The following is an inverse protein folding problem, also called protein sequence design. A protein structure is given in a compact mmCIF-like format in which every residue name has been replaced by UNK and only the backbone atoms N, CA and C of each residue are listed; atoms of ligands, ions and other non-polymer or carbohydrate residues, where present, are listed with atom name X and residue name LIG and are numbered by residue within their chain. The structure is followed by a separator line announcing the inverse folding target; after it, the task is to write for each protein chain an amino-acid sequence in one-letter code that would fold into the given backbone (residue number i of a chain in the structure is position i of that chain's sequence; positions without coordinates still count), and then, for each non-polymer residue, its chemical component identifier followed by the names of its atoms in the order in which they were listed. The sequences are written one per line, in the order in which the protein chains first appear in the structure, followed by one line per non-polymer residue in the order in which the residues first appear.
data_IF_426379551589
#
_entry.id   IF_426379551589
#
_cell.length_a   1.000
_cell.length_b   1.000
_cell.length_c   1.000
_cell.angle_alpha   90.00
_cell.angle_beta   90.00
_cell.angle_gamma   90.00
#
_symmetry.space_group_name_H-M   'P 1'
#
loop_
_entity.id
_entity.type
_entity.pdbx_description
1 polymer ?
#
# COMPACT_ATOMS: atom_id res chain seq x y z
N UNK A 1 47.77 -47.55 -8.51
CA UNK A 1 48.43 -47.84 -9.97
C UNK A 1 47.35 -46.79 -10.30
N UNK A 2 48.05 -46.29 -11.61
CA UNK A 2 48.07 -46.62 -13.38
C UNK A 2 46.84 -46.35 -13.96
N UNK A 3 45.91 -45.75 -14.44
CA UNK A 3 46.25 -45.17 -15.74
C UNK A 3 45.67 -45.90 -16.89
N UNK A 4 44.90 -45.79 -18.07
CA UNK A 4 44.39 -45.45 -18.86
C UNK A 4 44.24 -46.59 -19.98
N UNK A 5 44.44 -46.42 -21.38
CA UNK A 5 43.14 -45.52 -22.08
C UNK A 5 42.00 -46.38 -22.44
N UNK A 6 41.47 -46.47 -23.28
CA UNK A 6 41.67 -45.47 -25.39
C UNK A 6 39.66 -45.07 -25.45
N UNK A 7 39.75 -44.91 -26.36
CA UNK A 7 38.86 -43.94 -27.59
C UNK A 7 38.57 -44.01 -28.88
N UNK A 8 37.50 -43.38 -28.94
CA UNK A 8 36.78 -43.47 -30.19
C UNK A 8 35.57 -42.70 -30.20
N UNK A 9 34.93 -41.35 -31.34
CA UNK A 9 35.69 -40.78 -32.49
C UNK A 9 35.34 -39.61 -32.66
N UNK A 10 35.75 -38.80 -33.47
CA UNK A 10 35.52 -37.42 -33.69
C UNK A 10 35.01 -37.17 -35.00
N UNK A 11 34.10 -36.47 -35.67
CA UNK A 11 33.91 -35.09 -36.46
C UNK A 11 33.56 -33.73 -36.00
N UNK A 12 33.45 -32.79 -36.07
CA UNK A 12 34.36 -31.88 -36.62
C UNK A 12 33.90 -30.33 -36.88
N UNK A 13 34.79 -29.90 -36.76
CA UNK A 13 35.19 -28.18 -37.28
C UNK A 13 34.09 -27.15 -37.74
N UNK A 14 34.04 -25.72 -37.32
CA UNK A 14 34.11 -24.51 -38.10
C UNK A 14 33.75 -23.81 -37.57
N UNK A 15 34.65 -22.57 -36.27
CA UNK A 15 35.23 -21.57 -36.32
C UNK A 15 34.49 -19.80 -37.02
N UNK A 16 34.36 -19.33 -35.88
CA UNK A 16 34.81 -17.85 -35.54
C UNK A 16 34.52 -16.57 -37.14
N UNK A 17 34.43 -15.85 -37.12
CA UNK A 17 34.28 -14.96 -37.00
C UNK A 17 33.21 -13.43 -36.60
N UNK A 18 33.81 -11.86 -36.58
CA UNK A 18 33.25 -10.90 -36.30
C UNK A 18 33.41 -9.46 -37.51
N UNK A 19 32.69 -8.81 -37.88
CA UNK A 19 32.75 -7.68 -38.48
C UNK A 19 31.93 -6.57 -38.69
N UNK A 20 32.56 -5.18 -38.10
CA UNK A 20 31.75 -3.86 -38.28
C UNK A 20 31.66 -3.13 -39.38
N UNK A 21 30.56 -2.38 -40.11
CA UNK A 21 30.78 -1.05 -40.88
C UNK A 21 29.80 -0.14 -40.56
N UNK A 22 29.90 1.15 -41.32
CA UNK A 22 28.76 2.46 -41.29
C UNK A 22 28.12 2.69 -42.87
N UNK A 23 27.10 3.10 -42.22
CA UNK A 23 27.46 4.95 -43.46
C UNK A 23 26.47 5.02 -44.77
N UNK A 24 26.06 6.59 -44.60
CA UNK A 24 25.43 6.83 -45.66
C UNK A 24 24.08 6.95 -46.12
N UNK A 25 23.76 8.18 -47.08
CA UNK A 25 22.27 8.28 -47.31
C UNK A 25 22.55 8.60 -49.28
N UNK A 26 20.78 8.60 -49.35
CA UNK A 26 20.46 8.89 -50.83
C UNK A 26 19.04 9.75 -51.16
N UNK A 27 18.97 10.66 -52.09
CA UNK A 27 17.78 11.84 -52.10
C UNK A 27 17.21 11.05 -53.59
N UNK A 28 16.19 10.71 -53.89
CA UNK A 28 15.04 10.99 -55.23
C UNK A 28 14.00 11.53 -55.10
N UNK A 29 13.89 12.41 -56.33
CA UNK A 29 12.21 12.99 -56.10
C UNK A 29 11.43 12.64 -57.63
N UNK A 30 10.02 12.73 -56.91
CA UNK A 30 8.77 11.94 -57.90
C UNK A 30 8.38 12.17 -59.64
N UNK A 31 7.74 11.91 -60.00
CA UNK A 31 6.42 11.64 -60.76
C UNK A 31 5.50 11.34 -60.83
N UNK A 32 4.32 12.11 -61.67
CA UNK A 32 2.87 12.14 -61.62
C UNK A 32 2.16 11.06 -62.48
N UNK A 33 0.96 10.68 -61.92
CA UNK A 33 -0.35 10.57 -62.64
C UNK A 33 -0.72 9.67 -61.59
N UNK A 34 -2.38 9.75 -61.03
CA UNK A 34 -3.29 11.03 -61.87
C UNK A 34 -3.94 12.12 -60.71
N UNK A 35 -4.82 12.36 -61.63
CA UNK A 35 -5.56 13.36 -60.41
C UNK A 35 -6.96 12.58 -60.96
N UNK A 36 -8.51 13.35 -60.76
CA UNK A 36 -8.98 14.68 -60.26
C UNK A 36 -9.61 14.57 -59.56
N UNK A 37 -9.40 15.69 -58.72
CA UNK A 37 -10.71 16.96 -57.89
C UNK A 37 -11.93 16.39 -57.57
N UNK A 38 -12.65 16.69 -56.32
CA UNK A 38 -13.32 17.52 -56.18
C UNK A 38 -14.38 17.07 -54.88
N UNK A 39 -14.86 17.48 -53.98
CA UNK A 39 -14.83 19.38 -52.93
C UNK A 39 -14.76 19.19 -51.53
N UNK A 40 -14.43 19.93 -51.29
CA UNK A 40 -14.41 20.61 -49.77
C UNK A 40 -13.68 19.63 -48.53
N UNK A 41 -12.41 21.02 -48.41
CA UNK A 41 -11.58 20.95 -47.39
C UNK A 41 -12.56 21.41 -46.00
N UNK A 42 -11.62 21.53 -44.99
CA UNK A 42 -10.57 20.95 -45.14
C UNK A 42 -9.76 19.96 -43.28
N UNK A 43 -9.17 18.92 -43.81
CA UNK A 43 -8.08 18.88 -43.86
C UNK A 43 -7.12 19.20 -42.01
N UNK A 44 -5.97 18.78 -41.59
CA UNK A 44 -5.15 18.07 -42.06
C UNK A 44 -5.56 16.90 -41.40
N UNK A 45 -4.82 15.55 -42.02
CA UNK A 45 -4.23 13.77 -41.29
C UNK A 45 -2.72 13.95 -40.83
N UNK A 46 -2.72 13.43 -40.44
CA UNK A 46 -1.07 13.25 -39.19
C UNK A 46 0.27 13.65 -39.98
N UNK A 47 1.30 14.10 -39.06
CA UNK A 47 2.73 14.26 -39.48
C UNK A 47 2.97 13.05 -38.70
N UNK A 48 4.26 12.28 -39.19
CA UNK A 48 5.09 11.15 -38.19
C UNK A 48 5.71 12.15 -37.65
N UNK A 49 6.67 11.96 -37.02
CA UNK A 49 6.98 12.61 -36.26
C UNK A 49 8.48 12.28 -35.65
N UNK A 50 9.94 12.68 -35.78
CA UNK A 50 11.06 11.53 -35.38
C UNK A 50 11.40 12.01 -33.58
N UNK A 51 11.67 10.77 -33.43
CA UNK A 51 11.75 10.52 -32.01
C UNK A 51 12.54 11.73 -31.24
N UNK A 52 11.98 12.10 -30.47
CA UNK A 52 13.04 13.45 -29.74
C UNK A 52 12.34 13.31 -27.79
N UNK A 53 13.34 13.88 -27.45
CA UNK A 53 12.72 13.62 -25.67
C UNK A 53 11.56 14.30 -25.36
N UNK A 54 11.07 13.25 -24.50
CA UNK A 54 10.00 13.83 -24.06
C UNK A 54 10.07 14.60 -22.69
N UNK A 55 9.76 15.87 -22.77
CA UNK A 55 9.76 16.60 -21.82
C UNK A 55 7.86 16.61 -21.26
N UNK A 56 8.27 16.44 -19.33
CA UNK A 56 6.69 15.88 -18.76
C UNK A 56 6.51 17.03 -18.68
N UNK A 57 5.59 17.37 -19.41
CA UNK A 57 4.50 18.29 -19.61
C UNK A 57 3.51 17.57 -19.91
N UNK A 58 2.00 17.72 -19.26
CA UNK A 58 1.06 18.18 -18.75
C UNK A 58 0.34 17.39 -17.54
N UNK A 59 0.20 17.51 -16.53
CA UNK A 59 -0.90 16.36 -15.96
C UNK A 59 -1.98 17.45 -16.34
N UNK A 60 -3.26 16.61 -16.58
CA UNK A 60 -4.53 17.35 -16.33
C UNK A 60 -5.46 17.88 -15.25
N UNK A 61 -4.86 19.36 -15.13
CA UNK A 61 -5.17 19.89 -13.80
C UNK A 61 -6.92 20.10 -13.99
N UNK A 62 -7.84 19.94 -15.17
CA UNK A 62 -8.92 19.83 -15.30
C UNK A 62 -9.89 18.54 -14.51
N UNK A 63 -9.34 17.58 -15.13
CA UNK A 63 -9.87 16.29 -13.93
C UNK A 63 -9.01 16.17 -13.01
N UNK A 64 -8.27 16.55 -12.66
CA UNK A 64 -7.70 16.56 -11.67
C UNK A 64 -8.76 17.64 -10.46
N UNK A 65 -8.93 19.01 -10.52
CA UNK A 65 -9.89 20.08 -10.20
C UNK A 65 -11.43 19.21 -9.66
N UNK A 66 -11.77 18.47 -11.18
CA UNK A 66 -12.95 18.10 -11.21
C UNK A 66 -13.13 17.28 -10.09
N UNK A 67 -12.19 16.26 -9.57
CA UNK A 67 -12.05 15.04 -8.57
C UNK A 67 -11.60 15.63 -6.66
N UNK A 68 -11.38 17.10 -6.95
CA UNK A 68 -11.33 18.12 -5.43
C UNK A 68 -12.67 18.85 -5.05
N UNK A 69 -13.50 19.16 -6.18
CA UNK A 69 -14.64 19.99 -5.86
C UNK A 69 -15.55 19.38 -5.11
N UNK A 70 -15.10 19.55 -3.69
CA UNK A 70 -15.81 18.96 -2.73
C UNK A 70 -16.52 19.66 -1.52
N UNK A 71 -15.85 19.78 -1.02
CA UNK A 71 -16.06 21.49 0.53
C UNK A 71 -15.38 22.00 0.68
N UNK A 72 -15.90 23.55 1.18
CA UNK A 72 -15.18 24.38 1.78
C UNK A 72 -16.10 25.72 2.98
N UNK A 73 -16.02 24.59 3.54
CA UNK A 73 -16.95 25.09 5.03
C UNK A 73 -15.91 26.40 5.58
N UNK A 74 -16.21 27.52 6.18
CA UNK A 74 -15.79 28.78 6.72
C UNK A 74 -14.85 27.60 8.06
N UNK A 75 -13.59 28.13 8.50
CA UNK A 75 -13.00 27.55 9.44
C UNK A 75 -13.48 28.58 10.60
N UNK A 76 -14.04 27.58 12.00
CA UNK A 76 -13.84 28.35 13.11
C UNK A 76 -12.74 28.23 14.40
N UNK A 77 -12.13 29.38 14.24
CA UNK A 77 -10.94 29.05 15.33
C UNK A 77 -11.07 28.86 16.60
N UNK A 78 -11.13 27.37 16.91
CA UNK A 78 -11.15 26.96 18.60
C UNK A 78 -9.49 27.23 19.00
N UNK A 79 -9.82 27.69 20.29
CA UNK A 79 -8.46 28.24 20.68
C UNK A 79 -8.32 26.19 21.61
N UNK A 80 -6.98 26.35 21.21
CA UNK A 80 -5.84 24.98 21.19
C UNK A 80 -5.50 24.56 23.04
N UNK A 81 -6.61 23.75 23.35
CA UNK A 81 -6.21 23.18 24.81
C UNK A 81 -5.28 22.47 24.90
N UNK A 82 -3.87 22.78 25.55
CA UNK A 82 -2.98 21.71 25.63
C UNK A 82 -3.32 20.31 26.33
N UNK A 83 -4.12 19.37 25.89
CA UNK A 83 -4.30 18.23 25.59
C UNK A 83 -3.14 17.32 26.14
N UNK A 84 -3.69 16.64 27.25
CA UNK A 84 -2.28 15.63 27.44
C UNK A 84 -2.26 15.01 26.03
N UNK A 85 -1.31 13.99 25.86
CA UNK A 85 -1.56 12.91 24.62
C UNK A 85 -1.84 12.00 24.86
N UNK A 86 -2.59 10.95 24.35
CA UNK A 86 -3.34 9.72 24.74
C UNK A 86 -2.42 8.68 24.12
N UNK A 87 -2.73 7.65 24.60
CA UNK A 87 -1.87 6.53 23.89
C UNK A 87 -2.27 5.92 22.77
N UNK A 88 -2.54 6.01 21.53
CA UNK A 88 -2.85 5.78 20.36
C UNK A 88 -3.55 3.85 20.43
N UNK A 89 -2.51 2.92 21.43
CA UNK A 89 -2.45 1.62 21.23
C UNK A 89 -3.35 1.51 22.31
N UNK A 90 -4.59 0.52 22.27
CA UNK A 90 -5.33 0.50 23.55
C UNK A 90 -5.50 -1.25 22.72
N UNK A 91 -5.16 -2.28 23.34
CA UNK A 91 -5.41 -3.80 23.07
C UNK A 91 -6.68 -3.81 23.53
N UNK A 92 -7.41 -4.99 23.01
CA UNK A 92 -8.50 -5.40 23.48
C UNK A 92 -8.82 -7.02 22.81
N UNK A 93 -9.36 -7.59 23.26
CA UNK A 93 -10.09 -8.97 22.85
C UNK A 93 -11.21 -9.02 21.62
N UNK A 94 -11.59 -7.32 21.06
CA UNK A 94 -12.27 -7.39 19.89
C UNK A 94 -12.04 -5.90 19.92
N UNK A 95 -11.15 -5.62 18.84
CA UNK A 95 -11.08 -4.34 17.81
C UNK A 95 -12.10 -3.65 17.08
N UNK A 96 -11.99 -2.70 17.67
CA UNK A 96 -13.25 -1.73 16.05
C UNK A 96 -12.29 -2.06 15.08
N UNK A 97 -13.05 -2.65 13.95
CA UNK A 97 -12.15 -2.36 12.43
C UNK A 97 -11.89 -1.11 12.15
N UNK A 98 -12.13 0.13 12.77
CA UNK A 98 -11.59 1.13 12.71
C UNK A 98 -10.69 2.18 13.93
N UNK A 99 -9.77 2.76 13.49
CA UNK A 99 -9.17 3.05 14.40
C UNK A 99 -8.70 5.22 14.47
N UNK A 100 -9.20 5.54 15.13
CA UNK A 100 -8.92 6.99 14.79
C UNK A 100 -7.69 7.28 15.17
N UNK A 101 -6.73 8.32 13.60
CA UNK A 101 -5.60 8.44 13.84
C UNK A 101 -5.73 10.41 13.34
N UNK A 102 -4.06 10.99 13.72
CA UNK A 102 -4.11 12.05 13.23
C UNK A 102 -4.26 12.76 11.62
N UNK A 103 -5.25 14.13 11.63
CA UNK A 103 -5.82 14.28 10.34
C UNK A 103 -5.32 15.70 10.05
N UNK A 104 -5.97 16.42 9.04
CA UNK A 104 -5.60 17.30 8.66
C UNK A 104 -6.42 18.84 8.99
N UNK A 105 -5.41 20.19 9.34
CA UNK A 105 -6.21 20.88 10.20
C UNK A 105 -7.37 21.44 9.43
N UNK A 106 -7.40 21.26 8.25
CA UNK A 106 -8.97 21.62 7.47
C UNK A 106 -10.35 20.82 7.37
N UNK A 107 -10.55 21.09 9.01
CA UNK A 107 -11.90 20.29 9.34
C UNK A 107 -12.50 18.88 9.74
N UNK A 108 -11.29 18.24 9.95
CA UNK A 108 -11.07 17.05 10.98
C UNK A 108 -9.65 16.70 11.51
N UNK A 109 -9.72 17.65 12.94
CA UNK A 109 -7.87 16.57 13.65
C UNK A 109 -7.94 15.32 13.76
N UNK A 110 -8.87 14.44 13.41
CA UNK A 110 -9.10 12.49 13.35
C UNK A 110 -10.13 12.40 12.26
N UNK A 111 -9.15 10.96 11.27
CA UNK A 111 -9.99 10.56 10.56
C UNK A 111 -9.58 9.37 10.95
N UNK A 112 -10.72 8.51 10.05
CA UNK A 112 -11.45 7.11 10.55
C UNK A 112 -10.13 5.81 9.23
N UNK A 113 -9.29 5.52 9.96
CA UNK A 113 -8.45 4.41 9.23
C UNK A 113 -8.87 2.52 9.02
N UNK A 114 -9.45 2.10 8.36
CA UNK A 114 -9.64 0.78 8.64
C UNK A 114 -8.16 -0.25 8.96
N UNK A 115 -8.57 -0.72 10.21
CA UNK A 115 -7.00 -1.69 10.87
C UNK A 115 -6.86 -2.88 10.01
N UNK A 116 -7.87 -3.43 8.98
CA UNK A 116 -7.08 -4.06 7.99
C UNK A 116 -7.62 -3.91 6.71
N UNK A 117 -6.09 -3.33 6.58
CA UNK A 117 -5.97 -3.20 4.95
C UNK A 117 -5.55 -4.04 4.12
N UNK A 118 -5.10 -3.98 2.45
CA UNK A 118 -4.97 -4.96 1.37
C UNK A 118 -3.27 -4.37 1.14
N UNK A 119 -2.55 -5.13 1.17
CA UNK A 119 -0.80 -4.43 0.65
C UNK A 119 -0.65 -5.31 -0.64
N UNK A 120 -0.61 -4.22 -1.80
CA UNK A 120 -0.50 -4.82 -3.10
C UNK A 120 1.05 -5.18 -3.77
N UNK A 121 2.08 -4.43 -2.49
CA UNK A 121 3.30 -4.67 -3.13
C UNK A 121 4.38 -5.67 -4.31
N UNK A 122 4.62 -6.29 -3.90
CA UNK A 122 5.29 -7.55 -5.17
C UNK A 122 4.09 -8.08 -5.96
N UNK A 123 3.13 -7.61 -6.00
CA UNK A 123 2.05 -8.00 -6.91
C UNK A 123 2.57 -8.21 -8.49
N UNK A 124 2.47 -9.15 -9.47
CA UNK A 124 2.90 -9.06 -10.85
C UNK A 124 1.66 -7.88 -11.76
N UNK A 125 1.91 -7.16 -12.41
CA UNK A 125 1.22 -6.15 -12.86
C UNK A 125 0.03 -6.27 -13.62
N UNK A 126 -0.31 -7.67 -14.29
CA UNK A 126 -1.24 -8.52 -15.02
C UNK A 126 -2.14 -8.71 -14.34
N UNK A 127 -1.89 -8.98 -12.37
CA UNK A 127 -2.88 -9.76 -11.48
C UNK A 127 -3.34 -7.87 -10.69
N UNK A 128 -2.81 -7.21 -10.48
CA UNK A 128 -2.75 -5.83 -9.39
C UNK A 128 -4.42 -5.35 -9.70
N UNK A 129 -4.71 -5.50 -11.27
CA UNK A 129 -6.48 -4.81 -10.97
C UNK A 129 -7.71 -5.98 -10.78
N UNK A 130 -7.05 -7.48 -10.91
CA UNK A 130 -7.66 -8.55 -10.46
C UNK A 130 -7.59 -8.60 -8.41
N UNK A 131 -6.53 -8.72 -8.44
CA UNK A 131 -6.19 -8.40 -6.84
C UNK A 131 -7.19 -7.15 -6.13
N UNK A 132 -6.99 -5.99 -6.76
CA UNK A 132 -7.55 -4.76 -6.21
C UNK A 132 -9.42 -5.15 -6.77
N UNK A 133 -9.88 -5.74 -7.23
CA UNK A 133 -11.13 -5.73 -7.80
C UNK A 133 -11.60 -7.41 -6.74
N UNK A 134 -11.03 -7.98 -6.10
CA UNK A 134 -11.51 -9.38 -5.54
C UNK A 134 -11.37 -8.72 -3.95
N UNK A 135 -10.22 -7.89 -3.54
CA UNK A 135 -10.57 -6.83 -2.20
C UNK A 135 -11.54 -6.53 -2.00
N UNK A 136 -11.81 -5.84 -3.13
CA UNK A 136 -13.04 -5.02 -2.87
C UNK A 136 -14.59 -5.65 -3.05
N UNK A 137 -14.27 -6.55 -3.73
CA UNK A 137 -15.59 -7.59 -2.88
C UNK A 137 -15.37 -7.92 -1.60
N UNK A 138 -14.27 -8.53 -1.13
CA UNK A 138 -14.31 -9.15 -0.26
C UNK A 138 -14.59 -8.13 1.55
N UNK A 139 -14.90 -6.93 0.95
CA UNK A 139 -15.31 -6.08 1.93
C UNK A 139 -13.92 -5.53 2.55
N UNK A 140 -12.88 -4.85 1.53
CA UNK A 140 -11.37 -4.44 1.48
C UNK A 140 -11.59 -3.01 1.48
N UNK A 141 -11.65 -2.25 2.03
CA UNK A 141 -12.00 -0.80 2.13
C UNK A 141 -10.43 0.22 2.14
N UNK A 142 -9.18 -0.48 3.22
CA UNK A 142 -8.05 0.31 3.17
C UNK A 142 -6.79 -0.35 1.98
N UNK A 143 -6.27 0.56 0.77
CA UNK A 143 -5.26 -0.27 0.28
C UNK A 143 -4.20 0.38 0.07
N UNK A 144 -2.96 -0.53 0.61
CA UNK A 144 -1.54 0.18 1.02
C UNK A 144 -0.90 0.03 -0.07
N UNK A 145 -0.26 0.89 -0.88
CA UNK A 145 0.20 1.14 -2.57
C UNK A 145 1.54 1.94 -1.74
N UNK A 146 2.52 2.24 -2.86
CA UNK A 146 4.14 3.05 -3.05
C UNK A 146 4.33 2.90 -4.34
N UNK A 147 5.23 4.53 -4.74
CA UNK A 147 6.07 4.30 -5.70
C UNK A 147 6.69 3.13 -6.28
N UNK A 148 7.29 2.55 -4.79
CA UNK A 148 8.42 0.96 -5.42
C UNK A 148 7.40 0.20 -5.89
N UNK A 149 5.83 0.27 -5.90
CA UNK A 149 5.31 -0.67 -6.22
C UNK A 149 5.37 -0.57 -7.86
N UNK A 150 5.26 0.26 -8.12
CA UNK A 150 5.42 0.59 -10.20
C UNK A 150 3.86 0.35 -10.57
N UNK A 151 2.91 0.19 -9.47
CA UNK A 151 1.78 -0.53 -10.37
C UNK A 151 0.37 0.86 -9.65
N UNK A 152 0.47 1.70 -9.80
CA UNK A 152 -0.35 2.96 -9.59
C UNK A 152 -1.58 2.67 -10.88
N UNK A 153 -1.19 2.56 -11.85
CA UNK A 153 -2.20 2.48 -13.30
C UNK A 153 -2.54 1.24 -13.20
N UNK A 154 -2.62 -0.04 -12.48
CA UNK A 154 -3.15 -1.08 -12.90
C UNK A 154 -4.20 -1.04 -11.73
N UNK A 155 -3.81 -0.50 -10.55
CA UNK A 155 -4.65 0.16 -9.31
C UNK A 155 -5.95 0.63 -9.58
N UNK A 156 -5.59 1.96 -10.55
CA UNK A 156 -6.34 2.83 -11.33
C UNK A 156 -7.75 2.37 -11.63
N UNK A 157 -7.43 0.87 -12.88
CA UNK A 157 -8.08 0.46 -13.47
C UNK A 157 -9.16 0.19 -12.61
N UNK A 158 -9.43 -1.08 -11.30
CA UNK A 158 -10.22 -1.20 -10.60
C UNK A 158 -10.50 -0.77 -9.56
N UNK A 159 -10.59 0.50 -9.14
CA UNK A 159 -10.89 1.73 -8.20
C UNK A 159 -11.07 2.94 -9.27
N UNK A 160 -11.18 2.98 -10.65
CA UNK A 160 -11.96 3.75 -11.54
C UNK A 160 -13.43 2.93 -11.83
N UNK A 161 -13.50 1.67 -11.98
CA UNK A 161 -14.57 0.83 -12.39
C UNK A 161 -15.38 1.21 -11.01
N UNK A 162 -14.55 0.81 -9.86
CA UNK A 162 -15.58 0.73 -8.91
C UNK A 162 -16.33 2.49 -8.44
N UNK A 163 -15.44 3.67 -8.18
CA UNK A 163 -15.53 4.73 -7.67
C UNK A 163 -16.83 5.23 -8.73
N UNK A 164 -16.71 4.55 -10.15
CA UNK A 164 -17.73 4.87 -11.16
C UNK A 164 -19.14 3.93 -10.79
N UNK A 165 -19.12 2.86 -10.76
CA UNK A 165 -20.08 1.99 -10.44
C UNK A 165 -20.18 1.26 -9.60
N UNK A 166 -20.00 1.18 -8.35
CA UNK A 166 -19.73 0.31 -7.47
C UNK A 166 -19.41 -1.35 -7.99
N UNK A 167 -19.79 -2.13 -7.19
CA UNK A 167 -19.25 -3.77 -7.75
C UNK A 167 -19.76 -3.84 -8.92
N UNK A 168 -20.98 -3.70 -9.10
CA UNK A 168 -21.59 -3.81 -10.59
C UNK A 168 -20.35 -3.14 -11.79
N UNK A 169 -19.69 -2.07 -11.73
CA UNK A 169 -18.51 -1.79 -12.34
C UNK A 169 -17.16 -2.94 -12.59
N UNK A 170 -17.26 -3.94 -11.38
CA UNK A 170 -16.63 -4.59 -11.64
C UNK A 170 -16.90 -6.36 -12.29
N UNK A 171 -18.26 -6.54 -12.50
CA UNK A 171 -18.77 -7.54 -12.99
C UNK A 171 -17.96 -8.23 -14.54
N UNK A 172 -17.13 -7.58 -15.05
CA UNK A 172 -16.36 -7.94 -16.17
C UNK A 172 -15.51 -8.49 -15.62
N UNK A 173 -15.13 -9.09 -14.63
CA UNK A 173 -13.76 -8.98 -13.62
C UNK A 173 -13.72 -10.61 -12.76
N UNK A 174 -15.21 -10.38 -12.21
CA UNK A 174 -15.80 -11.45 -11.50
C UNK A 174 -16.46 -12.72 -12.37
N UNK A 175 -16.91 -12.59 -13.59
CA UNK A 175 -16.83 -13.26 -14.62
C UNK A 175 -16.31 -15.19 -15.27
N UNK A 176 -15.14 -14.58 -14.40
CA UNK A 176 -14.20 -15.70 -14.72
C UNK A 176 -13.76 -16.23 -13.44
N UNK A 177 -14.57 -15.74 -12.42
CA UNK A 177 -14.65 -16.87 -11.12
C UNK A 177 -15.65 -17.98 -10.40
N UNK A 178 -15.44 -18.58 -9.79
CA UNK A 178 -16.69 -19.38 -9.19
C UNK A 178 -17.53 -18.75 -8.42
N UNK A 179 -19.03 -19.22 -8.62
CA UNK A 179 -19.82 -18.54 -7.72
C UNK A 179 -19.56 -19.20 -6.21
N UNK A 180 -19.13 -20.24 -5.83
CA UNK A 180 -18.36 -20.89 -4.99
C UNK A 180 -17.37 -19.71 -3.78
N UNK A 181 -16.35 -18.44 -5.05
CA UNK A 181 -15.43 -17.85 -4.70
C UNK A 181 -16.42 -16.57 -4.10
N UNK A 182 -17.16 -16.14 -5.19
CA UNK A 182 -17.92 -14.98 -4.80
C UNK A 182 -19.27 -14.61 -3.64
N UNK A 183 -19.30 -16.03 -2.92
CA UNK A 183 -20.23 -16.36 -2.20
C UNK A 183 -19.46 -15.87 -0.79
N UNK A 184 -18.07 -16.71 -1.02
CA UNK A 184 -17.63 -16.40 -0.08
C UNK A 184 -16.88 -14.82 0.44
N UNK A 185 -16.58 -14.07 -0.97
CA UNK A 185 -16.33 -12.56 -1.13
C UNK A 185 -17.26 -12.28 -0.21
N UNK A 186 -18.68 -12.44 -0.41
CA UNK A 186 -19.94 -11.26 -0.07
C UNK A 186 -19.85 -11.73 1.00
N UNK A 187 -20.20 -12.69 1.59
CA UNK A 187 -20.38 -13.11 2.70
C UNK A 187 -19.34 -12.46 3.75
N UNK A 188 -18.05 -12.46 3.34
CA UNK A 188 -17.39 -11.90 4.20
C UNK A 188 -17.35 -10.03 4.22
N UNK A 189 -17.47 -9.71 3.41
CA UNK A 189 -18.00 -8.24 3.16
C UNK A 189 -19.21 -7.99 4.20
N UNK A 190 -20.29 -8.82 4.26
CA UNK A 190 -21.11 -8.94 5.01
C UNK A 190 -21.25 -9.06 6.66
N UNK A 191 -19.95 -10.18 6.68
CA UNK A 191 -19.49 -10.15 8.38
C UNK A 191 -18.61 -8.92 8.62
N UNK A 192 -17.99 -8.42 8.20
CA UNK A 192 -17.48 -6.97 8.51
C UNK A 192 -18.15 -5.77 8.58
N UNK A 193 -19.13 -5.62 7.52
CA UNK A 193 -20.34 -4.94 8.06
C UNK A 193 -21.08 -4.99 9.29
N UNK A 194 -21.35 -6.56 9.72
CA UNK A 194 -21.83 -6.33 11.06
C UNK A 194 -21.32 -6.61 12.39
N UNK A 195 -19.85 -6.51 11.94
CA UNK A 195 -18.59 -6.49 13.01
C UNK A 195 -18.80 -4.75 13.33
N UNK A 196 -18.69 -3.96 12.27
CA UNK A 196 -18.49 -2.47 12.51
C UNK A 196 -19.75 -2.23 12.57
N UNK A 197 -20.57 -2.21 12.55
CA UNK A 197 -22.37 -1.64 13.35
C UNK A 197 -22.03 -2.30 14.68
N UNK A 198 -21.84 -3.34 15.02
CA UNK A 198 -22.34 -3.85 16.35
C UNK A 198 -20.74 -3.25 17.22
N UNK A 199 -19.82 -2.86 16.91
CA UNK A 199 -18.47 -2.30 17.73
C UNK A 199 -18.46 -0.48 17.38
N UNK A 200 -19.43 -0.07 16.26
CA UNK A 200 -19.22 1.20 16.30
C UNK A 200 -20.07 2.00 16.98
N UNK A 201 -21.78 1.20 17.19
CA UNK A 201 -22.74 1.77 17.84
C UNK A 201 -23.61 2.80 16.99
N UNK A 202 -25.04 3.25 17.51
CA UNK A 202 -25.76 3.92 16.97
C UNK A 202 -25.47 5.13 15.66
N UNK A 203 -25.70 4.59 14.88
CA UNK A 203 -25.24 6.18 13.58
C UNK A 203 -23.99 5.81 13.05
N UNK A 204 -23.52 4.93 12.75
CA UNK A 204 -22.63 3.81 12.40
C UNK A 204 -22.68 4.01 10.93
N UNK A 205 -22.26 4.87 10.03
CA UNK A 205 -22.34 4.29 8.82
C UNK A 205 -21.40 3.08 8.23
N UNK A 206 -22.19 1.86 7.54
CA UNK A 206 -21.19 0.47 6.82
C UNK A 206 -20.31 1.23 6.26
N UNK A 207 -18.93 0.38 6.05
CA UNK A 207 -17.89 0.83 5.82
C UNK A 207 -18.02 0.35 3.86
N UNK A 208 -18.28 -0.50 3.60
CA UNK A 208 -19.07 -0.38 2.10
C UNK A 208 -20.33 0.88 1.77
N UNK A 209 -20.73 1.19 0.53
CA UNK A 209 -21.42 1.92 -0.41
C UNK A 209 -22.50 0.31 -0.11
N UNK A 210 -23.81 1.11 -0.71
CA UNK A 210 -24.65 -0.21 -1.38
C UNK A 210 -24.11 -0.91 -2.48
N UNK A 211 -24.03 -2.26 -2.32
CA UNK A 211 -23.80 -3.22 -3.52
C UNK A 211 -24.41 -2.73 -5.02
N UNK A 212 -25.73 -2.58 -4.71
CA UNK A 212 -26.60 -2.04 -5.98
C UNK A 212 -26.03 -0.77 -6.59
N UNK A 213 -24.90 -0.09 -6.25
CA UNK A 213 -24.31 1.29 -6.63
C UNK A 213 -25.05 2.38 -6.89
N UNK A 214 -26.07 2.77 -6.01
CA UNK A 214 -27.10 3.62 -5.75
C UNK A 214 -26.21 4.79 -5.20
N UNK A 215 -25.39 4.30 -4.21
CA UNK A 215 -24.36 5.41 -3.68
C UNK A 215 -23.53 6.12 -4.98
N UNK A 216 -23.42 7.77 -4.46
CA UNK A 216 -22.58 8.42 -5.71
C UNK A 216 -21.21 8.55 -5.53
N UNK A 217 -20.27 8.67 -6.36
CA UNK A 217 -18.86 8.08 -7.12
C UNK A 217 -18.36 8.56 -5.98
N UNK A 218 -18.49 9.57 -5.70
CA UNK A 218 -17.95 10.85 -4.42
C UNK A 218 -18.59 9.81 -3.12
N UNK A 219 -19.06 9.49 -2.83
CA UNK A 219 -19.81 8.83 -1.24
C UNK A 219 -18.90 7.11 -1.62
N UNK A 220 -18.68 6.71 -2.58
CA UNK A 220 -17.77 5.15 -2.82
C UNK A 220 -16.10 5.74 -2.49
N UNK A 221 -15.32 7.01 -3.09
CA UNK A 221 -14.38 7.38 -3.32
C UNK A 221 -14.29 7.81 -1.61
N UNK A 222 -14.94 8.53 -0.74
CA UNK A 222 -14.74 8.93 0.62
C UNK A 222 -14.82 7.62 1.85
N UNK A 223 -15.45 6.41 1.23
CA UNK A 223 -15.70 5.11 1.57
C UNK A 223 -14.45 4.13 1.57
N UNK A 224 -13.02 4.89 0.65
CA UNK A 224 -11.93 3.54 0.65
C UNK A 224 -10.48 4.89 1.60
N UNK A 225 -9.92 3.88 1.97
CA UNK A 225 -8.59 4.59 2.54
C UNK A 225 -7.79 4.25 1.76
N UNK A 226 -6.74 5.08 0.39
CA UNK A 226 -5.36 4.84 -0.02
C UNK A 226 -4.70 5.99 0.67
N UNK A 227 -3.44 4.73 1.41
CA UNK A 227 -2.53 4.66 1.77
C UNK A 227 -1.18 4.84 0.92
N UNK A 228 -0.54 6.27 0.87
CA UNK A 228 0.74 5.72 -0.30
C UNK A 228 1.84 5.86 0.35
N UNK A 229 2.89 5.86 -0.12
CA UNK A 229 4.16 5.62 0.01
C UNK A 229 5.43 5.95 -0.73
N UNK A 230 6.01 7.53 -0.97
CA UNK A 230 6.89 7.72 -1.31
C UNK A 230 8.21 7.30 -1.08
N UNK A 231 9.17 6.93 -2.10
CA UNK A 231 10.30 6.17 -2.26
C UNK A 231 11.69 7.03 -1.21
N UNK A 232 12.81 6.65 -1.03
CA UNK A 232 13.74 7.27 -0.80
C UNK A 232 14.40 8.14 -1.63
N UNK A 233 14.59 7.55 -3.24
CA UNK A 233 14.84 8.33 -4.17
C UNK A 233 13.84 9.94 -4.50
N UNK A 234 12.76 9.73 -4.31
CA UNK A 234 11.57 10.53 -4.11
C UNK A 234 11.13 11.81 -2.76
N UNK A 235 12.40 11.53 -2.09
CA UNK A 235 12.75 12.37 -0.61
C UNK A 235 13.84 13.59 -1.22
N UNK A 236 13.34 14.52 -0.73
CA UNK A 236 14.12 15.46 -1.30
C UNK A 236 14.65 16.96 0.15
N UNK A 237 15.55 17.75 -0.36
CA UNK A 237 15.39 19.23 0.13
C UNK A 237 14.48 20.04 -1.15
N UNK A 238 14.39 19.66 -1.89
CA UNK A 238 13.43 20.58 -3.01
C UNK A 238 11.91 19.68 -2.30
N UNK A 239 11.37 20.56 -1.84
CA UNK A 239 9.80 20.44 -1.58
C UNK A 239 8.98 20.38 -2.36
N UNK A 240 9.26 21.30 -3.59
CA UNK A 240 8.23 21.35 -4.63
C UNK A 240 8.54 20.06 -5.68
N UNK A 241 9.81 19.64 -5.59
CA UNK A 241 9.59 17.83 -6.10
C UNK A 241 9.25 16.86 -5.40
N UNK A 242 9.10 17.07 -4.06
CA UNK A 242 8.31 16.17 -2.87
C UNK A 242 6.90 16.33 -3.71
N UNK A 243 6.45 17.47 -3.40
CA UNK A 243 4.74 17.88 -3.71
C UNK A 243 4.38 17.33 -5.27
N UNK A 244 5.32 17.31 -5.81
CA UNK A 244 4.73 17.03 -7.71
C UNK A 244 5.02 15.38 -7.32
N UNK A 245 5.91 14.35 -6.73
CA UNK A 245 5.69 13.42 -6.84
C UNK A 245 4.34 12.81 -6.10
N UNK A 246 3.75 13.11 -4.65
CA UNK A 246 3.11 13.09 -4.48
C UNK A 246 1.65 13.29 -5.41
N UNK A 247 1.45 14.71 -6.06
CA UNK A 247 0.41 14.79 -7.30
C UNK A 247 0.06 13.99 -8.38
N UNK A 248 1.59 13.40 -8.55
CA UNK A 248 1.69 12.04 -9.48
C UNK A 248 1.02 11.10 -9.35
N UNK A 249 1.38 10.48 -8.40
CA UNK A 249 0.66 9.17 -7.22
C UNK A 249 -1.11 9.69 -7.74
N UNK A 250 -1.74 10.17 -7.07
CA UNK A 250 -2.76 10.62 -7.19
C UNK A 250 -3.39 10.81 -8.52
N UNK A 251 -2.84 11.35 -9.29
CA UNK A 251 -3.13 11.42 -10.45
C UNK A 251 -2.85 10.02 -11.55
N UNK A 252 -2.08 9.30 -11.01
CA UNK A 252 -2.03 7.92 -11.95
C UNK A 252 -3.19 7.12 -11.53
N UNK A 253 -2.89 6.99 -9.78
CA UNK A 253 -4.09 6.09 -9.27
C UNK A 253 -5.30 6.94 -9.72
N UNK A 254 -5.81 8.04 -9.81
CA UNK A 254 -6.78 8.91 -10.53
C UNK A 254 -8.31 9.07 -9.31
N UNK A 255 -7.29 9.06 -8.06
CA UNK A 255 -8.01 9.20 -6.42
C UNK A 255 -8.73 10.71 -6.63
N UNK A 256 -8.30 11.27 -6.89
CA UNK A 256 -8.47 13.53 -6.49
C UNK A 256 -7.72 13.65 -5.13
N UNK A 257 -7.43 12.69 -4.18
CA UNK A 257 -6.62 12.68 -2.85
C UNK A 257 -6.27 11.05 -2.54
N UNK A 258 -4.91 11.67 -1.29
CA UNK A 258 -4.56 10.68 -1.01
C UNK A 258 -5.36 10.05 1.09
N UNK A 259 -5.42 9.80 1.14
CA UNK A 259 -6.06 9.29 2.93
C UNK A 259 -4.95 9.61 3.58
N UNK A 260 -3.57 8.79 3.20
CA UNK A 260 -2.46 9.12 4.14
C UNK A 260 -1.47 8.99 3.35
N UNK A 261 -0.16 9.50 3.06
CA UNK A 261 0.87 9.49 2.67
C UNK A 261 2.15 9.08 3.53
N UNK A 262 3.04 8.43 3.60
CA UNK A 262 4.18 7.57 4.44
C UNK A 262 5.58 8.03 3.84
N UNK A 263 6.44 8.63 4.54
CA UNK A 263 7.58 8.48 3.79
C UNK A 263 7.90 7.46 4.06
N UNK A 264 8.19 6.00 3.07
CA UNK A 264 8.44 4.58 2.88
C UNK A 264 9.34 4.34 3.88
N UNK A 265 10.97 4.61 4.36
CA UNK A 265 11.92 4.48 4.89
C UNK A 265 12.85 5.97 5.49
N UNK A 266 13.28 5.93 6.50
CA UNK A 266 14.23 7.24 6.88
C UNK A 266 15.34 7.00 6.61
N UNK A 267 15.96 6.18 5.41
CA UNK A 267 16.66 6.01 4.79
C UNK A 267 17.43 6.78 3.79
N UNK A 268 17.38 8.20 3.99
CA UNK A 268 18.09 9.43 3.22
C UNK A 268 19.01 10.27 4.63
N UNK A 269 19.42 10.77 3.89
CA UNK A 269 20.05 12.19 5.47
C UNK A 269 18.72 13.24 6.05
N UNK A 270 19.05 13.72 7.03
CA UNK A 270 18.08 14.40 7.93
C UNK A 270 17.37 15.46 7.38
N UNK A 271 18.19 15.81 6.10
CA UNK A 271 17.68 17.15 5.71
C UNK A 271 16.74 16.79 4.64
N UNK A 272 17.00 15.89 4.15
CA UNK A 272 15.76 15.07 2.60
C UNK A 272 15.06 14.76 3.76
N UNK A 273 14.93 13.91 4.77
CA UNK A 273 13.73 13.35 5.25
C UNK A 273 12.75 14.55 6.34
N UNK A 274 13.54 15.60 6.85
CA UNK A 274 12.73 16.59 7.21
C UNK A 274 11.92 17.33 6.30
N UNK A 275 12.82 17.76 5.07
CA UNK A 275 12.05 18.73 4.13
C UNK A 275 11.06 18.03 3.80
N UNK A 276 11.25 16.76 3.57
CA UNK A 276 10.18 15.88 2.73
C UNK A 276 8.90 15.88 4.01
N UNK A 277 9.10 15.55 4.85
CA UNK A 277 7.84 15.74 6.29
C UNK A 277 7.07 16.43 6.17
N UNK A 278 7.57 18.34 6.16
CA UNK A 278 7.24 19.38 6.27
C UNK A 278 6.62 19.30 5.04
N UNK A 279 6.63 19.18 3.74
CA UNK A 279 5.96 19.20 2.28
C UNK A 279 4.94 17.86 2.27
N UNK A 280 5.01 17.31 3.18
CA UNK A 280 3.73 16.35 3.36
C UNK A 280 2.94 17.06 4.32
N UNK A 281 3.20 17.95 5.15
CA UNK A 281 2.41 18.33 6.58
C UNK A 281 1.74 19.71 4.92
N UNK A 282 2.06 20.02 4.22
CA UNK A 282 1.51 21.42 3.46
C UNK A 282 0.70 20.53 2.39
N UNK A 283 1.07 19.55 1.85
CA UNK A 283 0.35 18.34 1.26
C UNK A 283 -1.07 18.38 1.82
N UNK A 284 -1.14 18.10 2.96
CA UNK A 284 -2.29 17.81 4.17
C UNK A 284 -3.37 18.86 4.26
N UNK A 285 -2.38 20.46 4.71
CA UNK A 285 -3.24 20.90 4.88
C UNK A 285 -3.52 22.50 3.59
N UNK A 286 -3.03 21.74 2.48
CA UNK A 286 -3.92 22.02 1.28
C UNK A 286 -4.96 21.20 0.54
N UNK A 287 -5.29 19.80 1.62
CA UNK A 287 -6.43 18.91 1.04
C UNK A 287 -6.12 17.97 0.07
N UNK A 288 -4.59 17.92 -0.48
CA UNK A 288 -4.30 16.82 -1.22
C UNK A 288 -4.46 15.41 -0.69
N UNK A 289 -4.06 15.18 0.93
CA UNK A 289 -3.45 14.30 1.56
C UNK A 289 -4.30 14.96 2.73
N UNK A 290 -5.06 13.52 3.24
CA UNK A 290 -5.63 13.76 4.85
C UNK A 290 -4.97 13.57 5.92
N UNK A 291 -3.96 12.42 5.73
CA UNK A 291 -2.85 12.37 6.97
C UNK A 291 -1.16 12.09 6.56
N UNK A 292 -0.46 12.37 7.05
CA UNK A 292 1.46 11.87 7.29
C UNK A 292 1.72 10.92 8.00
N UNK A 293 2.30 9.80 7.24
CA UNK A 293 2.60 9.29 8.63
C UNK A 293 4.41 8.64 8.06
N UNK A 294 4.89 7.85 8.63
CA UNK A 294 6.23 7.20 8.57
C UNK A 294 6.11 5.64 8.17
N UNK A 295 6.79 5.18 7.86
CA UNK A 295 7.79 3.37 8.01
C UNK A 295 8.53 3.36 8.22
N UNK A 296 9.02 2.44 8.83
CA UNK A 296 10.19 1.83 9.32
C UNK A 296 11.08 2.90 10.08
N UNK A 297 10.65 3.77 10.75
CA UNK A 297 11.05 4.86 11.76
C UNK A 297 11.72 3.84 12.88
N UNK A 298 12.72 4.13 13.25
CA UNK A 298 13.10 3.81 14.71
C UNK A 298 12.69 5.09 15.26
N UNK A 299 13.21 4.72 16.58
CA UNK A 299 13.26 5.83 17.52
C UNK A 299 13.88 7.51 17.25
N UNK A 300 15.18 7.28 17.05
CA UNK A 300 15.89 8.71 16.34
C UNK A 300 14.96 9.21 15.40
N UNK A 301 15.11 8.74 13.76
CA UNK A 301 14.15 9.43 12.77
C UNK A 301 12.51 9.90 13.36
N UNK A 302 12.43 9.82 14.38
CA UNK A 302 10.89 10.20 15.57
C UNK A 302 11.20 11.10 15.89
N UNK A 303 12.13 11.15 16.94
CA UNK A 303 12.70 12.45 17.70
C UNK A 303 12.84 13.58 17.00
N UNK A 304 13.80 13.30 15.63
CA UNK A 304 13.58 14.61 14.27
C UNK A 304 12.58 15.20 13.94
N UNK A 305 11.52 14.42 13.60
CA UNK A 305 10.41 14.71 13.57
C UNK A 305 9.39 15.47 14.78
N UNK A 306 10.01 14.85 16.16
CA UNK A 306 8.95 15.76 17.46
C UNK A 306 9.85 16.83 17.57
N UNK A 307 11.23 17.02 16.99
CA UNK A 307 12.04 18.31 17.43
C UNK A 307 11.41 19.19 16.01
N UNK A 308 11.59 18.76 14.99
CA UNK A 308 10.76 19.62 13.68
C UNK A 308 9.64 20.56 14.26
N UNK A 309 8.38 19.68 14.77
CA UNK A 309 7.44 20.21 14.89
C UNK A 309 6.79 20.87 16.32
N UNK A 310 7.96 20.37 17.57
CA UNK A 310 7.90 21.21 18.78
C UNK A 310 6.59 20.79 19.36
N UNK A 311 5.99 21.73 20.04
CA UNK A 311 4.63 21.22 20.64
C UNK A 311 3.47 21.47 19.57
N UNK A 312 3.41 21.29 18.13
CA UNK A 312 2.34 20.86 17.63
C UNK A 312 2.30 19.09 17.70
N UNK A 313 1.22 18.70 18.49
CA UNK A 313 1.57 17.30 18.41
C UNK A 313 0.83 16.98 17.54
N UNK A 314 -0.39 17.88 16.71
CA UNK A 314 -0.86 17.28 15.78
C UNK A 314 -0.36 17.15 14.36
N UNK A 315 0.71 17.53 14.71
CA UNK A 315 1.76 17.63 13.03
C UNK A 315 2.77 15.79 13.56
N UNK A 316 2.87 15.50 14.83
CA UNK A 316 3.60 14.01 15.22
C UNK A 316 2.80 12.92 13.68
N UNK A 317 3.39 12.16 13.69
CA UNK A 317 3.06 11.24 12.51
C UNK A 317 1.84 10.47 13.06
N UNK A 318 0.89 10.22 12.14
CA UNK A 318 -0.37 9.71 12.32
C UNK A 318 -0.06 8.31 12.48
N UNK A 319 0.86 7.80 12.05
CA UNK A 319 0.85 6.19 12.16
C UNK A 319 2.19 5.88 12.10
N UNK A 320 3.02 5.02 12.35
CA UNK A 320 4.36 4.54 11.93
C UNK A 320 4.28 2.76 11.72
N UNK A 321 4.19 2.87 9.99
CA UNK A 321 4.08 1.06 9.27
C UNK A 321 5.40 0.91 9.45
N UNK A 322 5.83 -0.74 10.44
CA UNK A 322 6.57 -1.29 10.94
C UNK A 322 6.37 -2.77 10.18
N UNK A 323 8.07 -3.53 9.75
CA UNK A 323 8.12 -4.64 9.95
C UNK A 323 7.87 -5.51 11.49
N UNK A 324 6.45 -6.07 11.97
CA UNK A 324 5.92 -6.37 13.30
C UNK A 324 5.77 -7.86 13.50
N UNK A 325 6.22 -8.84 14.28
CA UNK A 325 5.71 -10.10 14.54
C UNK A 325 5.66 -10.79 15.91
N UNK A 326 5.20 -11.59 15.94
CA UNK A 326 5.57 -12.72 17.60
C UNK A 326 7.10 -12.51 17.58
N UNK A 327 7.94 -12.71 16.60
CA UNK A 327 9.26 -13.02 16.82
C UNK A 327 9.82 -12.01 16.29
N UNK A 328 9.21 -10.46 16.42
CA UNK A 328 9.80 -8.89 15.81
C UNK A 328 9.15 -8.27 16.48
N UNK A 329 8.85 -7.27 18.34
CA UNK A 329 8.02 -6.53 18.08
C UNK A 329 7.91 -5.21 18.40
N UNK A 330 9.81 -4.79 18.08
CA UNK A 330 9.99 -3.34 18.09
C UNK A 330 9.42 -2.82 19.27
N UNK A 331 9.64 -2.94 20.99
CA UNK A 331 8.66 -2.81 21.63
C UNK A 331 9.33 -1.50 22.24
N UNK A 332 10.27 -0.63 21.79
CA UNK A 332 11.27 0.87 22.07
C UNK A 332 10.23 1.23 21.32
N UNK A 333 10.31 1.57 19.96
CA UNK A 333 9.69 1.85 18.57
C UNK A 333 8.25 1.67 19.10
N UNK A 334 7.42 0.88 19.46
CA UNK A 334 6.00 0.52 19.47
C UNK A 334 5.49 1.65 20.45
N UNK A 335 6.31 1.32 21.68
CA UNK A 335 6.27 2.16 23.09
C UNK A 335 6.03 3.63 23.02
N UNK A 336 7.56 4.27 22.22
CA UNK A 336 7.48 5.47 21.47
C UNK A 336 5.97 5.77 20.46
N UNK A 337 5.71 5.36 19.97
CA UNK A 337 4.44 5.46 18.76
C UNK A 337 3.38 5.81 19.74
N UNK A 338 3.11 4.68 20.88
CA UNK A 338 2.52 4.71 21.80
C UNK A 338 2.00 5.87 22.64
N UNK A 339 2.83 6.40 23.33
CA UNK A 339 3.28 7.43 24.30
C UNK A 339 2.69 8.45 23.47
N UNK A 340 2.95 8.92 22.17
CA UNK A 340 3.14 9.88 21.00
C UNK A 340 1.93 9.46 20.36
N UNK A 341 0.62 9.28 20.64
CA UNK A 341 -0.19 9.05 19.96
C UNK A 341 -0.03 8.64 18.63
N UNK A 342 0.86 8.55 18.18
CA UNK A 342 1.09 7.99 16.99
C UNK A 342 0.50 6.27 16.55
N UNK A 343 0.29 6.06 15.79
CA UNK A 343 -0.83 4.84 15.62
C UNK A 343 0.10 3.51 15.30
N UNK A 344 0.41 1.97 15.34
CA UNK A 344 1.12 1.23 14.86
C UNK A 344 0.72 0.58 13.51
N UNK A 345 1.26 0.57 12.63
CA UNK A 345 1.06 -0.19 11.19
C UNK A 345 1.59 -1.36 11.58
N UNK A 346 1.27 -3.20 11.13
CA UNK A 346 1.95 -4.33 11.07
C UNK A 346 1.99 -4.73 10.19
N UNK A 347 3.02 -4.60 9.30
CA UNK A 347 3.47 -5.30 8.05
C UNK A 347 4.28 -6.37 8.18
N UNK A 348 3.61 -7.65 8.87
CA UNK A 348 3.99 -8.85 8.67
C UNK A 348 4.55 -9.87 7.36
N UNK A 349 5.56 -9.48 6.94
CA UNK A 349 5.91 -10.02 5.93
C UNK A 349 5.75 -11.72 5.28
N UNK A 350 5.14 -11.91 4.38
CA UNK A 350 4.40 -13.19 3.81
C UNK A 350 6.09 -14.49 4.02
N UNK A 351 6.96 -14.31 4.62
CA UNK A 351 7.91 -15.30 5.03
C UNK A 351 7.79 -15.74 6.44
N UNK A 352 6.58 -14.89 7.57
CA UNK A 352 6.56 -15.48 8.53
C UNK A 352 5.51 -16.72 8.00
N UNK A 353 4.44 -16.32 7.39
CA UNK A 353 3.36 -17.35 6.68
C UNK A 353 3.70 -18.37 6.45
N UNK A 354 4.66 -17.85 4.95
CA UNK A 354 5.27 -19.17 4.16
C UNK A 354 6.13 -20.03 4.93
N UNK A 355 6.93 -21.06 3.85
CA UNK A 355 8.04 -21.99 4.32
C UNK A 355 8.73 -21.54 5.06
N UNK A 356 9.79 -20.44 4.80
CA UNK A 356 11.07 -19.50 4.86
C UNK A 356 10.83 -18.99 6.36
N UNK A 357 9.95 -19.63 7.55
CA UNK A 357 9.46 -18.85 8.48
C UNK A 357 10.76 -19.93 9.60
N UNK A 358 10.95 -19.35 10.86
CA UNK A 358 12.03 -19.57 11.67
C UNK A 358 11.13 -21.22 12.42
N UNK A 359 12.25 -22.05 12.13
CA UNK A 359 11.44 -23.48 12.21
C UNK A 359 11.50 -23.98 13.31
N UNK A 360 12.11 -23.83 14.88
CA UNK A 360 11.47 -24.24 15.91
C UNK A 360 9.91 -23.84 16.34
N UNK A 361 10.18 -22.38 16.29
CA UNK A 361 9.05 -21.55 17.20
C UNK A 361 7.74 -21.77 15.95
N UNK A 362 7.50 -22.21 14.29
CA UNK A 362 6.93 -22.45 13.62
C UNK A 362 5.68 -23.51 14.36
N UNK A 363 6.46 -24.48 14.72
CA UNK A 363 5.69 -25.37 16.06
C UNK A 363 4.96 -24.92 16.62
N UNK A 364 5.05 -23.83 16.88
CA UNK A 364 4.13 -23.22 18.05
C UNK A 364 3.05 -22.53 17.93
N UNK A 365 3.54 -21.56 16.52
CA UNK A 365 2.14 -21.02 15.96
C UNK A 365 1.48 -22.24 15.04
N UNK A 366 1.89 -23.22 14.77
CA UNK A 366 1.45 -24.58 13.84
C UNK A 366 0.08 -24.95 15.30
N UNK A 367 0.51 -25.02 16.04
CA UNK A 367 -0.46 -25.83 16.68
C UNK A 367 -1.58 -24.83 17.79
N UNK A 368 -0.94 -23.92 17.47
CA UNK A 368 -2.01 -22.63 17.86
C UNK A 368 -3.05 -22.12 16.60
N UNK A 369 -2.55 -22.87 15.24
CA UNK A 369 -3.49 -22.91 14.34
C UNK A 369 -4.75 -24.22 14.00
N UNK A 370 -3.45 -25.61 14.78
CA UNK A 370 -4.90 -26.44 14.70
C UNK A 370 -5.81 -26.61 15.54
N UNK A 371 -5.43 -26.40 16.60
CA UNK A 371 -6.39 -26.04 17.70
C UNK A 371 -7.43 -24.70 17.51
N UNK A 372 -7.02 -23.69 16.78
CA UNK A 372 -8.23 -22.74 16.49
C UNK A 372 -8.98 -22.68 15.05
N UNK A 373 -8.53 -23.95 14.48
CA UNK A 373 -9.14 -23.57 13.08
C UNK A 373 -8.43 -22.84 11.65
N UNK A 374 -7.56 -22.04 12.15
CA UNK A 374 -7.21 -20.84 11.12
C UNK A 374 -5.83 -21.01 10.66
N UNK A 375 -5.92 -20.09 9.37
CA UNK A 375 -4.45 -20.39 9.27
C UNK A 375 -3.38 -19.68 9.68
N UNK A 376 -1.84 -19.73 9.23
CA UNK A 376 -0.72 -18.65 9.81
C UNK A 376 -1.32 -17.25 9.77
N UNK A 377 -1.12 -16.76 8.35
CA UNK A 377 -2.03 -15.79 8.07
C UNK A 377 -2.97 -15.06 8.93
N UNK A 378 -4.18 -15.45 9.27
CA UNK A 378 -5.17 -15.20 10.19
C UNK A 378 -4.87 -15.30 11.64
N UNK A 379 -3.70 -16.08 11.99
CA UNK A 379 -3.26 -15.92 13.23
C UNK A 379 -2.67 -14.83 13.74
N UNK A 380 -1.65 -14.19 12.32
CA UNK A 380 -0.84 -13.10 12.43
C UNK A 380 -1.72 -11.84 12.61
N UNK A 381 -2.24 -11.87 11.91
CA UNK A 381 -3.54 -10.83 11.85
C UNK A 381 -4.32 -10.24 12.94
N UNK A 382 -5.42 -11.21 13.62
CA UNK A 382 -5.52 -11.50 14.88
C UNK A 382 -4.77 -11.01 15.82
N UNK A 383 -3.49 -11.14 16.01
CA UNK A 383 -3.16 -10.62 16.57
C UNK A 383 -2.27 -9.17 16.87
N UNK A 384 -1.81 -9.10 15.63
CA UNK A 384 -1.74 -7.33 15.22
C UNK A 384 -3.11 -6.75 15.52
N UNK A 385 -4.11 -7.08 15.42
CA UNK A 385 -5.41 -6.49 15.86
C UNK A 385 -5.38 -6.21 17.06
N UNK A 386 -5.61 -7.12 17.73
CA UNK A 386 -5.79 -7.53 19.43
C UNK A 386 -4.60 -6.86 20.01
N UNK A 387 -3.33 -6.29 19.62
CA UNK A 387 -2.53 -5.84 20.14
C UNK A 387 -2.63 -4.36 20.05
N UNK A 388 -3.83 -3.96 19.11
CA UNK A 388 -4.44 -2.50 18.70
C UNK A 388 -3.77 -1.92 17.44
N UNK A 389 -2.97 -2.71 16.96
CA UNK A 389 -2.66 -2.20 15.95
C UNK A 389 -3.53 -2.11 14.25
N UNK A 390 -2.50 -1.71 13.29
CA UNK A 390 -3.36 -1.54 12.06
C UNK A 390 -2.66 -2.44 11.11
N UNK A 391 -2.80 -3.46 10.22
CA UNK A 391 -2.51 -4.67 9.91
C UNK A 391 -2.98 -4.17 8.32
N UNK A 392 -1.79 -4.69 7.24
CA UNK A 392 -1.99 -4.44 5.53
C UNK A 392 -1.74 -6.02 4.90
N UNK A 393 -2.33 -7.25 5.33
CA UNK A 393 -1.96 -8.62 4.86
C UNK A 393 -2.04 -8.56 3.42
N UNK A 394 -1.20 -9.26 2.34
CA UNK A 394 -1.13 -9.52 1.20
C UNK A 394 -1.76 -10.97 0.77
N UNK A 395 -2.17 -11.22 -0.65
CA UNK A 395 -1.90 -11.97 -1.18
C UNK A 395 -1.81 -11.66 -2.37
N UNK A 396 -2.21 -13.03 -3.18
CA UNK A 396 -2.06 -12.96 -4.89
C UNK A 396 -3.59 -13.05 -5.54
N UNK A 397 -3.34 -13.13 -6.80
CA UNK A 397 -4.83 -13.44 -7.55
C UNK A 397 -4.42 -14.76 -8.04
N UNK A 398 -3.63 -15.53 -8.36
CA UNK A 398 -3.06 -16.49 -9.57
C UNK A 398 -3.74 -17.83 -9.19
N UNK A 399 -4.10 -18.05 -8.04
CA UNK A 399 -4.85 -19.60 -7.43
C UNK A 399 -6.06 -19.23 -6.61
N UNK A 400 -6.98 -20.21 -6.56
CA UNK A 400 -8.17 -19.74 -6.35
C UNK A 400 -7.77 -19.64 -4.30
N UNK A 401 -6.68 -20.58 -4.11
CA UNK A 401 -6.22 -20.39 -2.39
C UNK A 401 -5.64 -18.96 -2.20
N UNK A 402 -4.80 -17.86 -3.10
CA UNK A 402 -4.68 -16.74 -2.85
C UNK A 402 -5.70 -15.79 -2.73
N UNK A 403 -7.10 -16.16 -3.73
CA UNK A 403 -8.14 -15.44 -3.96
C UNK A 403 -8.80 -15.44 -2.57
N UNK A 404 -8.90 -16.64 -2.02
CA UNK A 404 -9.42 -17.29 -0.93
C UNK A 404 -9.08 -16.09 0.72
N UNK A 405 -7.20 -16.24 0.23
CA UNK A 405 -6.59 -15.62 1.53
C UNK A 405 -6.44 -14.02 1.27
N UNK A 406 -7.59 -13.31 -0.13
CA UNK A 406 -7.79 -12.34 0.77
C UNK A 406 -8.91 -11.49 1.19
N UNK A 407 -9.89 -13.08 1.05
CA UNK A 407 -10.95 -13.08 1.96
C UNK A 407 -10.84 -13.16 3.55
N UNK A 408 -10.10 -14.32 3.73
CA UNK A 408 -9.72 -15.37 4.82
C UNK A 408 -8.68 -13.85 5.94
N UNK A 409 -7.94 -13.08 5.16
CA UNK A 409 -7.53 -12.14 5.88
C UNK A 409 -7.86 -10.50 5.87
N UNK A 410 -9.00 -10.45 5.29
CA UNK A 410 -9.83 -9.27 5.31
C UNK A 410 -10.66 -9.32 6.77
N UNK A 411 -11.20 -7.78 7.17
CA UNK A 411 -11.59 -8.02 8.61
C UNK A 411 -12.91 -8.98 9.12
N UNK A 412 -13.87 -8.99 7.86
CA UNK A 412 -14.83 -10.12 7.94
C UNK A 412 -14.72 -11.89 8.00
N UNK A 413 -13.31 -11.87 7.37
CA UNK A 413 -12.90 -13.27 7.26
C UNK A 413 -12.19 -13.71 8.21
N UNK A 414 -11.34 -13.67 9.59
CA UNK A 414 -10.55 -13.72 10.28
C UNK A 414 -10.63 -15.37 11.19
N UNK A 415 -11.94 -15.98 11.13
CA UNK A 415 -11.95 -17.22 10.16
C UNK A 415 -13.31 -16.84 9.70
N UNK A 416 -13.36 -17.89 8.49
CA UNK A 416 -14.50 -17.96 7.49
C UNK A 416 -15.94 -18.47 8.00
N UNK A 417 -15.67 -19.48 9.13
CA UNK A 417 -16.75 -20.34 9.91
C UNK A 417 -16.96 -19.55 11.21
N UNK A 418 -15.87 -18.80 11.72
CA UNK A 418 -16.15 -17.61 13.10
C UNK A 418 -16.14 -16.36 13.01
N UNK A 419 -16.79 -15.59 12.56
CA UNK A 419 -16.29 -14.10 12.68
C UNK A 419 -16.00 -13.51 13.48
N UNK A 420 -16.00 -14.01 14.85
CA UNK A 420 -15.87 -13.53 16.26
C UNK A 420 -14.26 -14.21 16.92
N UNK A 421 -13.78 -14.88 16.02
CA UNK A 421 -12.90 -15.76 16.52
C UNK A 421 -11.78 -14.77 17.19
N UNK A 422 -11.17 -15.07 18.14
CA UNK A 422 -9.88 -14.27 19.09
C UNK A 422 -9.71 -15.07 19.51
N UNK A 423 -8.49 -14.78 19.90
CA UNK A 423 -6.96 -14.63 20.68
C UNK A 423 -7.18 -14.40 22.73
N UNK A 424 -6.83 -15.91 23.33
CA UNK A 424 -7.49 -15.62 24.47
C UNK A 424 -6.00 -14.56 25.19
N UNK A 425 -5.88 -14.68 26.28
CA UNK A 425 -4.69 -13.32 27.00
C UNK A 425 -3.58 -14.67 27.25
N UNK A 426 -3.68 -15.90 27.04
CA UNK A 426 -2.88 -17.01 27.10
C UNK A 426 -2.46 -17.19 25.92
N UNK A 427 -2.88 -17.30 24.27
CA UNK A 427 -2.84 -17.24 23.30
C UNK A 427 -1.58 -15.80 23.19
N UNK A 428 -2.54 -15.12 23.70
CA UNK A 428 -1.65 -13.78 23.22
C UNK A 428 -0.36 -13.80 24.04
N UNK A 429 0.13 -14.01 25.14
CA UNK A 429 0.97 -14.20 26.07
C UNK A 429 2.10 -15.43 25.37
N UNK A 430 1.94 -16.45 25.02
CA UNK A 430 2.34 -17.38 24.17
C UNK A 430 3.24 -16.52 22.92
N UNK A 431 2.09 -15.96 22.43
CA UNK A 431 2.95 -15.36 21.01
C UNK A 431 3.92 -14.08 20.75
N UNK A 432 3.26 -13.12 22.08
CA UNK A 432 4.01 -12.12 23.01
C UNK A 432 5.60 -12.41 23.60
N UNK A 433 5.70 -14.26 23.96
CA UNK A 433 6.80 -14.06 24.40
C UNK A 433 7.78 -14.76 23.21
N UNK A 434 7.52 -15.07 22.39
CA UNK A 434 8.38 -15.32 20.86
C UNK A 434 9.31 -14.42 20.27
N UNK A 435 9.44 -12.90 20.65
CA UNK A 435 10.44 -12.09 20.46
C UNK A 435 11.46 -12.65 20.55
N UNK A 436 12.70 -12.61 19.57
CA UNK A 436 13.82 -13.16 19.33
C UNK A 436 14.33 -11.89 18.61
N UNK A 437 13.82 -11.14 18.19
CA UNK A 437 14.69 -9.97 17.32
C UNK A 437 14.64 -10.34 15.39
N UNK A 438 13.66 -11.24 15.35
CA UNK A 438 13.60 -11.76 13.83
C UNK A 438 13.60 -11.34 12.78
N UNK A 439 14.47 -10.58 11.96
CA UNK A 439 14.24 -9.86 11.05
C UNK A 439 14.07 -10.73 9.89
N UNK A 440 12.67 -10.44 9.06
CA UNK A 440 12.16 -11.14 7.49
C UNK A 440 12.74 -10.47 6.28
N UNK A 441 13.13 -8.79 6.76
CA UNK A 441 13.57 -8.17 5.40
C UNK A 441 14.95 -7.49 5.88
N UNK A 442 15.16 -6.34 5.66
CA UNK A 442 16.25 -5.56 5.73
C UNK A 442 15.80 -4.70 7.03
N UNK A 443 14.17 -4.06 6.67
CA UNK A 443 13.86 -3.02 7.45
C UNK A 443 13.47 -3.42 8.58
N UNK A 444 13.65 -5.18 9.32
CA UNK A 444 13.54 -5.19 11.05
C UNK A 444 14.38 -5.02 11.98
N UNK A 445 15.64 -3.54 11.64
CA UNK A 445 16.80 -3.42 12.16
C UNK A 445 16.16 -2.62 13.43
N UNK A 446 16.38 -2.79 15.06
CA UNK A 446 16.32 -2.08 16.06
C UNK A 446 17.60 -1.53 16.31
N UNK A 447 18.87 -1.83 15.88
CA UNK A 447 19.94 -1.31 16.38
C UNK A 447 20.09 0.12 14.96
N UNK A 448 18.65 0.92 14.42
CA UNK A 448 18.98 1.83 13.38
C UNK A 448 19.40 1.57 12.41
N UNK A 449 20.21 2.39 11.24
CA UNK A 449 20.87 2.20 9.80
C UNK A 449 22.31 3.42 9.96
N UNK A 450 23.27 2.96 9.59
CA UNK A 450 24.27 3.93 9.44
C UNK A 450 24.04 3.99 8.12
N UNK A 451 24.72 5.69 7.48
CA UNK A 451 24.33 5.89 5.80
C UNK A 451 25.02 4.99 4.83
N UNK A 452 25.97 3.71 5.54
CA UNK A 452 26.57 3.05 4.66
C UNK A 452 25.28 1.80 4.22
N UNK A 453 24.31 1.28 5.62
CA UNK A 453 23.63 0.37 5.12
C UNK A 453 22.93 0.98 4.20
N UNK A 454 22.72 1.56 3.02
CA UNK A 454 21.64 1.87 2.30
C UNK A 454 22.10 2.90 0.84
N UNK A 455 23.56 2.69 0.83
CA UNK A 455 23.86 3.28 -0.62
C UNK A 455 23.93 2.70 -1.68
N UNK A 456 23.10 3.05 -2.59
CA UNK A 456 22.68 2.20 -4.12
C UNK A 456 21.38 2.65 -5.15
N UNK A 457 21.27 2.98 -5.97
CA UNK A 457 20.56 2.60 -7.34
C UNK A 457 19.14 1.31 -6.52
N UNK A 458 19.94 0.08 -6.59
CA UNK A 458 19.07 -0.97 -6.70
C UNK A 458 19.15 -1.31 -5.60
N UNK A 459 19.03 -0.41 -4.17
CA UNK A 459 19.24 -1.31 -2.70
C UNK A 459 17.15 -0.90 -2.57
N UNK A 460 16.73 -2.34 -2.53
CA UNK A 460 15.65 -2.53 -2.03
C UNK A 460 15.53 -2.59 -0.78
N UNK A 461 14.64 -2.42 0.62
CA UNK A 461 14.58 -2.29 2.04
C UNK A 461 14.04 -3.83 2.40
N UNK A 462 13.07 -4.32 1.27
CA UNK A 462 12.82 -5.44 1.76
C UNK A 462 13.16 -6.65 1.40
N UNK A 463 14.13 -6.64 0.86
CA UNK A 463 14.99 -7.72 0.67
C UNK A 463 16.42 -8.27 1.36
N UNK A 464 16.67 -9.20 1.94
CA UNK A 464 17.84 -9.63 2.94
C UNK A 464 18.61 -9.66 1.50
N UNK A 465 20.55 -10.11 2.55
CA UNK A 465 21.07 -10.01 1.67
C UNK A 465 22.07 -11.63 1.55
#
# INVERSE_FOLDING_TARGET
MKRRPLLSSVHGIVVILLVLCQGANALQLPTRRDAVISAAGLLGAPSIVSAQTMEAETVDISAFNAARSGSSSPATTSAIRSGKIRSSITPSLDPSPLLPIRGGRKGKATIQIPRVGFSLYKTAPELVSRCTAIALRAGVRHFDVASLYGSNAEIAVSLKMYIGNGLKGLEKVYKEEKDELLEILDATSLAGEKHAVETLGFGAKPLSPTIDGSAGGRQRRERLFISHKISNSEQSTDAVSVRRSVKKAIAELGVGYLDMVSIHSPLTDKERRLTTYQALLELRDGGFVKSVSVCNYGVGPLEEIAALVGDNVEDYPAMNQLELSPFNQHADVVNWCSNNGVAVGCSAWSKLSGVDGPADEWAVLSDLTKTKGVTKAQLLVRWSLQKGYVCVPRSGSKSKVERLAIAENSYGGVNPVDTNFALSQEDMKILDGLDRSYKAGRLGRRDGWADEDVTGTDWDPTEVM
#
